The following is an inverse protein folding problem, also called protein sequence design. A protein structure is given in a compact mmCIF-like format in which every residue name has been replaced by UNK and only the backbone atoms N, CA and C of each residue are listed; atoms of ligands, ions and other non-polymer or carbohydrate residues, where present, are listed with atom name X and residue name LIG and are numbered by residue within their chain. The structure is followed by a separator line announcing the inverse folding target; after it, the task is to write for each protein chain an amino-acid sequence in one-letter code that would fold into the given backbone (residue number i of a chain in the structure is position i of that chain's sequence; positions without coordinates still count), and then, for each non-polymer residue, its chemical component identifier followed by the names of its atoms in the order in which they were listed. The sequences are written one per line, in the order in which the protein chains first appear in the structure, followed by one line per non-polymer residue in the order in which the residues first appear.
data_IF_554656871901
#
_entry.id   IF_554656871901
#
_cell.length_a   1.000
_cell.length_b   1.000
_cell.length_c   1.000
_cell.angle_alpha   90.00
_cell.angle_beta   90.00
_cell.angle_gamma   90.00
#
_symmetry.space_group_name_H-M   'P 1'
#
loop_
_entity.id
_entity.type
_entity.pdbx_description
1 polymer ?
#
# COMPACT_ATOMS: atom_id res chain seq x y z
N UNK A 1 -0.77 -1.75 14.33
CA UNK A 1 -0.44 -2.57 12.53
C UNK A 1 1.38 -1.97 12.21
N UNK A 2 1.29 -0.74 12.05
CA UNK A 2 2.97 -0.88 11.77
C UNK A 2 3.64 -1.14 13.13
N UNK A 3 3.99 -0.58 14.02
CA UNK A 3 4.93 -1.25 15.18
C UNK A 3 4.92 -2.98 15.31
N UNK A 4 3.89 -3.73 15.35
CA UNK A 4 3.89 -5.31 14.52
C UNK A 4 4.32 -5.66 13.44
N UNK A 5 4.23 -5.00 12.80
CA UNK A 5 4.49 -5.75 10.78
C UNK A 5 6.17 -4.89 11.09
N UNK A 6 6.30 -3.79 11.20
CA UNK A 6 7.85 -3.69 11.74
C UNK A 6 8.94 -4.63 12.18
N UNK A 7 8.42 -5.01 13.72
CA UNK A 7 9.25 -6.36 14.46
C UNK A 7 8.81 -7.59 13.86
N UNK A 8 7.89 -7.72 12.75
CA UNK A 8 8.08 -9.35 12.48
C UNK A 8 8.91 -9.07 11.14
N UNK A 9 8.87 -8.34 10.14
CA UNK A 9 9.84 -8.17 8.65
C UNK A 9 11.31 -7.89 9.38
N UNK A 10 11.50 -7.11 10.21
CA UNK A 10 12.78 -6.55 10.45
C UNK A 10 13.63 -7.98 11.45
N UNK A 11 12.35 -9.15 11.86
CA UNK A 11 13.26 -9.89 13.18
C UNK A 11 13.68 -8.95 14.53
N UNK A 12 13.06 -7.96 14.74
CA UNK A 12 13.46 -7.05 15.37
C UNK A 12 13.44 -7.33 17.05
N UNK A 13 12.81 -8.22 17.00
CA UNK A 13 11.93 -8.82 18.57
C UNK A 13 13.54 -9.17 19.76
N UNK A 14 14.38 -9.04 19.66
CA UNK A 14 15.49 -8.85 20.13
C UNK A 14 16.37 -7.64 20.76
N UNK A 15 16.28 -6.53 19.97
CA UNK A 15 16.20 -5.43 20.11
C UNK A 15 15.68 -4.20 20.40
N UNK A 16 15.31 -3.87 21.88
CA UNK A 16 14.54 -2.54 22.52
C UNK A 16 14.89 -1.17 21.71
N UNK A 17 16.47 -1.24 21.38
CA UNK A 17 16.97 0.29 20.73
C UNK A 17 16.03 0.34 19.36
N UNK A 18 15.99 -0.59 18.36
CA UNK A 18 15.76 -0.34 17.02
C UNK A 18 14.38 0.20 17.05
N UNK A 19 13.60 -0.41 18.02
CA UNK A 19 12.01 -0.57 18.40
C UNK A 19 11.33 1.44 18.57
N UNK A 20 12.14 1.85 19.53
CA UNK A 20 12.38 3.08 19.83
C UNK A 20 13.15 3.93 18.94
N UNK A 21 14.29 3.46 17.77
CA UNK A 21 13.86 4.45 16.62
C UNK A 21 13.16 4.26 15.44
N UNK A 22 12.50 3.69 15.51
CA UNK A 22 10.99 3.20 14.38
C UNK A 22 10.42 3.98 15.08
N UNK A 23 9.75 3.84 15.99
CA UNK A 23 8.72 4.89 16.62
C UNK A 23 9.04 6.29 16.76
N UNK A 24 10.41 6.50 17.22
CA UNK A 24 10.94 8.34 17.23
C UNK A 24 11.06 8.29 15.67
N UNK A 25 10.95 7.29 14.48
CA UNK A 25 11.10 8.20 13.28
C UNK A 25 9.74 8.72 12.55
N UNK A 26 8.85 7.41 13.07
CA UNK A 26 7.20 7.18 12.84
C UNK A 26 7.11 8.80 12.98
N UNK A 27 7.05 9.14 15.04
CA UNK A 27 6.37 10.43 15.11
C UNK A 27 7.23 11.72 14.87
N UNK A 28 8.20 11.61 14.45
CA UNK A 28 8.99 13.03 13.73
C UNK A 28 8.92 12.78 11.78
N UNK A 29 8.51 12.14 11.86
CA UNK A 29 7.54 11.95 10.01
C UNK A 29 6.25 12.07 10.36
N UNK A 30 5.42 12.37 11.22
CA UNK A 30 4.23 13.07 11.36
C UNK A 30 4.24 14.61 12.02
N UNK A 31 5.18 14.92 12.75
CA UNK A 31 5.63 16.29 13.40
C UNK A 31 6.06 17.28 11.62
N UNK A 32 6.93 16.23 10.80
CA UNK A 32 7.28 16.65 9.56
C UNK A 32 5.87 17.05 8.87
N UNK A 33 5.10 16.12 8.38
CA UNK A 33 3.85 16.58 7.40
C UNK A 33 2.88 17.60 8.04
N UNK A 34 2.77 17.47 9.50
CA UNK A 34 1.74 18.50 10.27
C UNK A 34 2.52 20.36 10.40
N UNK A 35 3.77 19.91 9.91
CA UNK A 35 4.55 21.18 9.73
C UNK A 35 4.82 21.64 7.96
N UNK A 36 4.95 20.99 7.08
CA UNK A 36 5.23 21.69 6.21
C UNK A 36 4.27 21.35 5.21
N UNK A 37 2.83 20.09 5.83
CA UNK A 37 1.79 20.19 4.48
C UNK A 37 0.92 19.80 5.25
N UNK A 38 0.22 20.82 6.15
CA UNK A 38 -1.33 21.02 6.53
C UNK A 38 -2.43 20.39 6.01
N UNK A 39 -2.26 20.28 4.94
CA UNK A 39 -3.43 20.08 3.39
C UNK A 39 -3.95 18.53 3.43
N UNK A 40 -4.52 18.01 4.98
CA UNK A 40 -4.75 17.00 5.28
C UNK A 40 -5.54 16.30 4.03
N UNK A 41 -6.34 16.81 2.89
CA UNK A 41 -6.88 16.08 1.83
C UNK A 41 -6.20 15.00 0.58
N UNK A 42 -5.16 16.24 0.57
CA UNK A 42 -3.92 15.65 -0.27
C UNK A 42 -2.81 14.61 0.43
N UNK A 43 -2.48 14.56 1.70
CA UNK A 43 -1.96 13.34 2.16
C UNK A 43 -3.15 11.78 2.31
N UNK A 44 -4.29 12.33 2.58
CA UNK A 44 -5.17 11.09 2.53
C UNK A 44 -5.67 10.73 1.13
N UNK A 45 -5.66 11.55 0.06
CA UNK A 45 -5.49 11.33 -1.43
C UNK A 45 -4.56 10.23 -1.70
N UNK A 46 -3.60 10.79 -1.69
CA UNK A 46 -1.98 9.98 -1.96
C UNK A 46 -1.79 8.40 -1.65
N UNK A 47 -2.02 8.97 0.00
CA UNK A 47 -2.18 7.62 0.84
C UNK A 47 -2.78 6.43 0.75
N UNK A 48 -4.05 6.98 0.26
CA UNK A 48 -5.38 6.46 0.53
C UNK A 48 -5.38 5.47 -1.48
N UNK A 49 -4.95 6.38 -2.51
CA UNK A 49 -4.68 5.97 -3.72
C UNK A 49 -3.77 4.56 -3.67
N UNK A 50 -2.26 4.83 -3.12
CA UNK A 50 -1.50 3.86 -3.11
C UNK A 50 -1.84 2.63 -2.15
N UNK A 51 -2.29 2.79 -1.09
CA UNK A 51 -2.37 1.92 -0.28
C UNK A 51 -3.51 0.87 -1.27
N UNK A 52 -4.77 1.58 -1.83
CA UNK A 52 -5.75 1.20 -2.37
C UNK A 52 -5.26 0.21 -3.69
N UNK A 53 -4.21 0.66 -4.49
CA UNK A 53 -4.08 0.15 -5.42
C UNK A 53 -2.75 -1.51 -4.93
N UNK A 54 -2.60 -1.61 -3.81
CA UNK A 54 -1.54 -2.77 -3.12
C UNK A 54 -2.20 -3.38 -2.47
N UNK A 55 -3.27 -2.94 -1.97
CA UNK A 55 -3.87 -3.84 -0.50
C UNK A 55 -5.53 -4.72 -1.09
N UNK A 56 -6.07 -3.45 -1.77
CA UNK A 56 -7.18 -3.67 -2.87
C UNK A 56 -7.71 -4.46 -3.80
N UNK A 57 -6.32 -4.00 -4.54
CA UNK A 57 -6.65 -4.20 -6.04
C UNK A 57 -5.41 -5.16 -6.52
N UNK A 58 -4.12 -4.75 -6.38
CA UNK A 58 -3.24 -5.81 -6.79
C UNK A 58 -2.91 -7.11 -5.82
N UNK A 59 -3.12 -7.14 -4.24
CA UNK A 59 -2.70 -8.10 -3.63
C UNK A 59 -3.85 -9.57 -4.08
N UNK A 60 -5.13 -8.61 -3.85
CA UNK A 60 -6.44 -10.58 -4.15
C UNK A 60 -6.47 -10.28 -5.67
N UNK A 61 -5.94 -10.02 -6.64
CA UNK A 61 -5.59 -9.79 -7.83
C UNK A 61 -4.62 -10.75 -8.59
N UNK A 62 -3.42 -10.38 -7.82
CA UNK A 62 -2.33 -11.67 -7.52
C UNK A 62 -2.46 -13.11 -6.95
N UNK A 63 -3.37 -13.02 -5.54
CA UNK A 63 -3.05 -14.26 -5.54
C UNK A 63 -4.19 -15.05 -5.51
N UNK A 64 -5.18 -14.67 -6.20
CA UNK A 64 -5.94 -15.48 -7.22
C UNK A 64 -5.84 -15.75 -8.50
N UNK A 65 -4.56 -15.17 -9.29
CA UNK A 65 -4.30 -15.43 -10.37
C UNK A 65 -3.37 -16.67 -10.42
N UNK A 66 -2.29 -16.76 -9.29
CA UNK A 66 -1.51 -17.15 -8.89
C UNK A 66 -2.34 -18.99 -8.19
N UNK A 67 -3.15 -18.47 -7.32
CA UNK A 67 -4.07 -20.17 -7.31
C UNK A 67 -4.65 -20.62 -8.24
N UNK A 68 -5.05 -20.01 -9.48
CA UNK A 68 -5.62 -20.47 -10.62
C UNK A 68 -4.80 -20.84 -11.25
N UNK A 69 -3.54 -20.84 -11.82
CA UNK A 69 -2.36 -20.84 -12.06
C UNK A 69 -1.81 -22.15 -11.59
N UNK A 70 -1.94 -22.75 -10.48
CA UNK A 70 -1.73 -23.66 -9.46
C UNK A 70 -2.49 -25.00 -10.00
N UNK A 71 -3.75 -24.58 -10.39
CA UNK A 71 -5.20 -25.46 -10.37
C UNK A 71 -5.23 -25.84 -12.09
N UNK A 72 -4.18 -25.19 -12.75
CA UNK A 72 -4.24 -25.14 -14.54
C UNK A 72 -5.65 -24.72 -14.99
N UNK A 73 -6.74 -24.48 -14.32
CA UNK A 73 -7.93 -24.10 -15.02
C UNK A 73 -7.62 -22.30 -15.38
N UNK A 74 -6.65 -21.77 -16.22
CA UNK A 74 -6.81 -20.45 -16.55
C UNK A 74 -8.04 -19.95 -17.46
N UNK A 75 -8.74 -19.49 -16.67
CA UNK A 75 -9.97 -18.88 -17.20
C UNK A 75 -9.74 -17.73 -17.46
N UNK A 76 -9.08 -17.18 -18.97
CA UNK A 76 -8.46 -16.17 -19.21
C UNK A 76 -9.15 -14.80 -19.00
N UNK A 77 -10.80 -15.03 -18.90
CA UNK A 77 -11.24 -13.93 -19.28
C UNK A 77 -11.48 -13.63 -17.49
N UNK A 78 -11.42 -14.48 -16.63
CA UNK A 78 -10.96 -13.95 -15.19
C UNK A 78 -9.61 -13.08 -15.11
N UNK A 79 -8.64 -13.77 -15.88
CA UNK A 79 -7.58 -13.09 -15.38
C UNK A 79 -7.41 -11.77 -15.96
N UNK A 80 -8.20 -11.41 -17.18
CA UNK A 80 -8.57 -10.13 -17.87
C UNK A 80 -9.26 -8.87 -17.04
N UNK A 81 -10.35 -9.84 -16.66
CA UNK A 81 -11.04 -8.39 -15.31
C UNK A 81 -10.51 -8.40 -14.34
N UNK A 82 -9.44 -9.15 -13.80
CA UNK A 82 -8.60 -9.28 -12.44
C UNK A 82 -7.39 -7.63 -12.96
N UNK A 83 -6.72 -8.33 -14.28
CA UNK A 83 -5.88 -6.80 -14.59
C UNK A 83 -6.59 -5.66 -15.23
N UNK A 84 -7.63 -5.74 -16.00
CA UNK A 84 -8.60 -4.45 -15.74
C UNK A 84 -8.52 -3.47 -14.22
N UNK A 85 -9.23 -4.34 -13.36
CA UNK A 85 -9.09 -3.86 -11.66
C UNK A 85 -7.91 -3.27 -11.35
N UNK A 86 -6.69 -3.82 -11.53
CA UNK A 86 -5.11 -3.13 -10.84
C UNK A 86 -4.84 -1.98 -11.93
N UNK A 87 -5.27 -2.07 -13.33
CA UNK A 87 -5.14 -0.99 -13.81
C UNK A 87 -6.13 0.33 -13.66
N UNK A 88 -7.45 -0.15 -13.06
CA UNK A 88 -8.25 1.05 -12.96
C UNK A 88 -7.77 1.85 -11.63
N UNK A 89 -6.96 0.35 -10.13
CA UNK A 89 -6.35 1.24 -9.30
C UNK A 89 -5.28 1.63 -9.73
N UNK A 90 -4.50 1.66 -10.75
CA UNK A 90 -3.26 2.63 -11.28
C UNK A 90 -3.55 3.62 -11.68
N UNK A 91 -5.03 3.56 -12.54
CA UNK A 91 -4.95 4.82 -12.95
C UNK A 91 -5.45 5.77 -11.91
N UNK A 92 -5.99 5.17 -11.49
CA UNK A 92 -7.02 6.36 -9.94
C UNK A 92 -5.72 6.94 -9.15
N UNK A 93 -4.47 6.51 -8.89
CA UNK A 93 -2.99 6.45 -8.15
C UNK A 93 -2.61 7.53 -9.78
N UNK A 94 -2.83 8.02 -11.03
CA UNK A 94 -2.27 8.85 -11.29
C UNK A 94 -3.21 9.79 -12.08
N UNK A 95 -4.01 9.72 -11.29
CA UNK A 95 -5.44 10.79 -11.66
C UNK A 95 -4.73 11.73 -10.81
N UNK A 96 -4.59 10.96 -9.25
CA UNK A 96 -3.99 12.02 -8.50
C UNK A 96 -3.14 12.90 -8.60
N UNK A 97 -2.22 12.71 -9.72
CA UNK A 97 -1.28 13.84 -9.85
C UNK A 97 -1.42 14.42 -11.02
N UNK A 98 -2.43 14.27 -11.75
CA UNK A 98 -3.03 15.19 -12.68
C UNK A 98 -4.63 16.18 -11.80
N UNK A 99 -4.45 16.02 -10.93
CA UNK A 99 -5.93 16.71 -10.25
C UNK A 99 -4.96 17.22 -9.11
N UNK A 100 -4.12 18.57 -9.85
CA UNK A 100 -3.93 19.62 -9.30
C UNK A 100 -4.63 20.36 -8.49
N UNK A 101 -4.95 20.92 -7.30
CA UNK A 101 -5.48 21.51 -6.71
C UNK A 101 -5.09 23.34 -6.77
#
# INVERSE_FOLDING_TARGET
MLRTEAAILLSLRDTPALMLLVNACIVVMCILFACFCPNIGTIIRYTGALSGLVHVFALPAALHVRSLHLRGELAHWMTALYCLLVLAGAANLLMQFFITE
#
